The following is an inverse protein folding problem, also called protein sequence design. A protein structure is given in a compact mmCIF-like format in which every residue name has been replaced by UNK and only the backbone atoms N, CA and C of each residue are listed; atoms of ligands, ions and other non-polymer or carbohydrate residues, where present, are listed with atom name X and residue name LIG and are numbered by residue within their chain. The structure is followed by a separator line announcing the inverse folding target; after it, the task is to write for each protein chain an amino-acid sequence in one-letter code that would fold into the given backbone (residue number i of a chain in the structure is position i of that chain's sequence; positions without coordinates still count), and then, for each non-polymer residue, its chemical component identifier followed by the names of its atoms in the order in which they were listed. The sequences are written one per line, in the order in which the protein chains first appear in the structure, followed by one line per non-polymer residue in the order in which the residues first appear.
data_IF_293697295125
#
_entry.id   IF_293697295125
#
_cell.length_a   1.000
_cell.length_b   1.000
_cell.length_c   1.000
_cell.angle_alpha   90.00
_cell.angle_beta   90.00
_cell.angle_gamma   90.00
#
_symmetry.space_group_name_H-M   'P 1'
#
loop_
_entity.id
_entity.type
_entity.pdbx_description
1 polymer ?
#
# COMPACT_ATOMS: atom_id res chain seq x y z
N UNK A 1 -36.24 7.76 25.17
CA UNK A 1 -36.35 8.62 23.77
C UNK A 1 -36.83 7.87 23.02
N UNK A 2 -37.68 9.21 22.03
CA UNK A 2 -38.72 8.81 21.78
C UNK A 2 -38.58 8.88 20.13
N UNK A 3 -38.73 7.63 19.78
CA UNK A 3 -38.47 7.37 17.84
C UNK A 3 -39.59 8.16 16.99
N UNK A 4 -39.29 9.09 16.68
CA UNK A 4 -39.76 10.09 15.63
C UNK A 4 -40.84 9.24 14.11
N UNK A 5 -41.83 8.70 14.29
CA UNK A 5 -42.82 8.13 13.25
C UNK A 5 -42.73 9.22 12.13
N UNK A 6 -42.52 8.61 11.01
CA UNK A 6 -42.53 8.79 9.63
C UNK A 6 -43.83 9.39 8.99
N UNK A 7 -44.34 10.11 9.60
CA UNK A 7 -45.69 10.60 8.98
C UNK A 7 -45.28 10.29 7.26
N UNK A 8 -45.91 9.11 6.52
CA UNK A 8 -46.28 8.78 5.33
C UNK A 8 -47.27 9.33 4.70
N UNK A 9 -46.92 10.49 4.39
CA UNK A 9 -47.82 11.43 3.23
C UNK A 9 -48.45 10.50 1.91
N UNK A 10 -48.13 9.22 1.80
CA UNK A 10 -48.49 8.28 0.94
C UNK A 10 -50.17 8.23 1.13
N UNK A 11 -50.85 8.29 1.69
CA UNK A 11 -52.22 7.83 1.60
C UNK A 11 -53.13 8.03 2.45
N UNK A 12 -53.35 9.64 2.93
CA UNK A 12 -54.60 10.36 3.21
C UNK A 12 -55.46 10.72 2.04
N UNK A 13 -55.14 10.24 0.90
CA UNK A 13 -56.22 10.49 0.12
C UNK A 13 -57.41 10.27 -0.39
N UNK A 14 -57.47 8.79 0.33
CA UNK A 14 -58.71 7.66 0.40
C UNK A 14 -60.07 8.28 0.89
N UNK A 15 -60.34 9.65 1.67
CA UNK A 15 -61.60 10.19 2.31
C UNK A 15 -62.72 10.57 0.87
N UNK A 16 -63.21 9.82 0.72
CA UNK A 16 -64.93 9.96 -0.38
C UNK A 16 -65.08 10.59 -1.58
N UNK A 17 -64.82 9.76 -2.68
CA UNK A 17 -64.82 10.10 -3.33
C UNK A 17 -66.22 10.66 -4.47
N UNK A 18 -67.63 10.26 -3.84
CA UNK A 18 -68.80 10.66 -3.77
C UNK A 18 -69.17 11.95 -3.65
N UNK A 19 -68.30 12.94 -2.35
CA UNK A 19 -68.63 14.22 -1.85
C UNK A 19 -68.32 15.15 -2.50
N UNK A 20 -67.17 15.19 -2.89
CA UNK A 20 -65.83 15.98 -3.09
C UNK A 20 -66.44 16.81 -4.62
N UNK A 21 -66.95 15.70 -5.42
CA UNK A 21 -67.04 16.35 -6.70
C UNK A 21 -67.96 17.29 -7.01
N UNK A 22 -68.69 18.38 -5.96
CA UNK A 22 -69.33 19.42 -6.27
C UNK A 22 -68.40 20.84 -5.61
N UNK A 23 -67.83 20.81 -5.20
CA UNK A 23 -66.86 21.55 -4.42
C UNK A 23 -65.42 22.86 -5.12
N UNK A 24 -65.14 21.38 -6.06
CA UNK A 24 -63.62 21.27 -7.11
C UNK A 24 -63.94 21.76 -7.74
N UNK A 25 -64.86 22.52 -9.03
CA UNK A 25 -65.49 22.75 -9.98
C UNK A 25 -65.36 24.59 -10.11
N UNK A 26 -64.96 24.96 -8.73
CA UNK A 26 -64.84 26.44 -8.75
C UNK A 26 -63.90 26.96 -7.80
N UNK A 27 -62.29 26.77 -8.09
CA UNK A 27 -61.21 27.27 -7.30
C UNK A 27 -60.25 26.67 -7.99
N UNK A 28 -59.63 27.90 -8.41
CA UNK A 28 -58.31 27.78 -9.56
C UNK A 28 -57.21 27.79 -8.37
N UNK A 29 -56.99 28.45 -7.34
CA UNK A 29 -55.91 28.25 -6.19
C UNK A 29 -55.48 26.58 -5.40
N UNK A 30 -56.01 26.08 -5.63
CA UNK A 30 -55.89 24.58 -5.47
C UNK A 30 -54.34 23.97 -6.21
N UNK A 31 -54.57 24.15 -7.52
CA UNK A 31 -53.56 23.79 -8.42
C UNK A 31 -52.11 24.52 -7.64
N UNK A 32 -52.38 26.14 -7.25
CA UNK A 32 -50.85 26.54 -7.30
C UNK A 32 -50.47 26.23 -5.64
N UNK A 33 -51.87 25.70 -4.67
CA UNK A 33 -51.60 25.45 -3.64
C UNK A 33 -50.66 23.93 -3.62
N UNK A 34 -50.74 22.97 -4.51
CA UNK A 34 -49.88 21.91 -4.65
C UNK A 34 -48.92 22.20 -5.19
N UNK A 35 -48.41 23.02 -6.59
CA UNK A 35 -47.24 23.03 -7.00
C UNK A 35 -46.66 23.71 -6.18
N UNK A 36 -46.74 24.98 -4.94
CA UNK A 36 -46.30 25.66 -3.87
C UNK A 36 -45.55 24.23 -2.97
N UNK A 37 -46.73 23.48 -2.76
CA UNK A 37 -45.86 22.41 -1.57
C UNK A 37 -44.87 21.44 -1.84
N UNK A 38 -45.48 21.25 -3.35
CA UNK A 38 -44.08 20.03 -3.96
C UNK A 38 -42.86 21.10 -4.43
N UNK A 39 -43.10 22.50 -4.34
CA UNK A 39 -41.93 23.35 -4.32
C UNK A 39 -41.35 23.22 -3.06
N UNK A 40 -41.63 23.51 -1.97
CA UNK A 40 -41.30 23.58 -0.76
C UNK A 40 -40.70 22.15 -0.63
N UNK A 41 -41.47 21.18 -0.74
CA UNK A 41 -40.78 20.21 -0.23
C UNK A 41 -39.46 19.43 -1.06
N UNK A 42 -39.44 19.92 -2.62
CA UNK A 42 -38.30 19.72 -3.39
C UNK A 42 -36.73 20.91 -2.56
N UNK A 43 -37.50 21.95 -2.03
CA UNK A 43 -36.08 22.81 -1.67
C UNK A 43 -35.90 22.29 -0.08
N UNK A 44 -36.85 21.80 0.44
CA UNK A 44 -36.67 21.37 2.22
C UNK A 44 -35.44 20.36 1.36
N UNK A 45 -35.72 19.01 0.62
CA UNK A 45 -34.76 18.17 0.19
C UNK A 45 -33.69 18.71 0.01
N UNK A 46 -33.59 19.72 -0.71
CA UNK A 46 -32.15 20.41 -1.45
C UNK A 46 -31.25 20.93 -0.39
N UNK A 47 -32.06 21.73 0.59
CA UNK A 47 -31.31 22.26 1.99
C UNK A 47 -31.07 21.23 2.72
N UNK A 48 -31.42 19.90 3.41
CA UNK A 48 -31.28 18.79 4.03
C UNK A 48 -29.73 18.25 3.37
N UNK A 49 -30.42 17.76 1.98
CA UNK A 49 -28.94 17.48 1.39
C UNK A 49 -27.60 18.06 1.52
N UNK A 50 -27.68 19.09 0.97
CA UNK A 50 -26.73 20.00 1.09
C UNK A 50 -25.94 20.03 2.73
N UNK A 51 -26.90 20.11 3.60
CA UNK A 51 -26.39 20.22 4.92
C UNK A 51 -25.67 19.08 5.78
N UNK A 52 -25.87 18.01 5.24
CA UNK A 52 -25.40 16.85 5.28
C UNK A 52 -23.74 16.63 4.55
N UNK A 53 -23.66 17.51 3.41
CA UNK A 53 -22.44 16.93 2.53
C UNK A 53 -21.73 18.32 2.96
N UNK A 54 -22.36 19.43 3.75
CA UNK A 54 -21.38 20.26 4.25
C UNK A 54 -20.52 19.46 5.49
N UNK A 55 -21.50 18.82 6.08
CA UNK A 55 -20.87 18.04 7.54
C UNK A 55 -19.69 16.91 7.42
N UNK A 56 -20.38 16.02 5.82
CA UNK A 56 -19.07 15.24 5.37
C UNK A 56 -17.76 16.38 5.21
N UNK A 57 -18.01 16.77 4.31
CA UNK A 57 -16.81 18.26 3.78
C UNK A 57 -15.98 18.47 5.17
N UNK A 58 -16.72 18.77 5.80
CA UNK A 58 -16.37 19.32 7.46
C UNK A 58 -15.42 18.09 8.24
N UNK A 59 -16.10 17.33 8.41
CA UNK A 59 -15.29 15.87 8.89
C UNK A 59 -14.29 15.94 8.12
N UNK A 60 -14.52 15.43 6.42
CA UNK A 60 -12.87 15.15 5.91
C UNK A 60 -12.34 16.20 5.90
N UNK A 61 -12.21 17.84 6.11
CA UNK A 61 -11.15 18.80 6.18
C UNK A 61 -10.75 18.67 7.53
N UNK A 62 -11.70 18.48 8.93
CA UNK A 62 -11.01 18.39 9.69
C UNK A 62 -10.03 16.98 10.04
N UNK A 63 -10.14 15.87 9.13
CA UNK A 63 -9.22 14.97 9.38
C UNK A 63 -7.83 15.12 8.49
N UNK A 64 -6.69 14.79 8.82
CA UNK A 64 -5.26 15.05 8.51
C UNK A 64 -5.47 14.05 7.31
N UNK A 65 -6.20 14.03 6.37
CA UNK A 65 -5.83 12.96 5.33
C UNK A 65 -5.37 11.91 5.21
N UNK A 66 -5.54 10.95 5.99
CA UNK A 66 -5.44 9.62 6.05
C UNK A 66 -6.14 8.62 5.07
N UNK A 67 -5.54 8.15 4.28
CA UNK A 67 -5.85 6.95 3.42
C UNK A 67 -5.61 5.66 4.28
N UNK A 68 -7.09 5.05 4.06
CA UNK A 68 -7.21 3.37 4.67
C UNK A 68 -6.18 2.32 3.98
N UNK A 69 -5.90 2.74 3.07
CA UNK A 69 -4.91 2.11 2.23
C UNK A 69 -3.98 2.25 1.84
N UNK A 70 -2.93 2.42 3.47
CA UNK A 70 -1.56 2.65 3.38
C UNK A 70 -0.91 1.00 3.02
N UNK A 71 -0.36 0.83 1.87
CA UNK A 71 -0.15 -0.81 1.09
C UNK A 71 1.27 -0.79 2.21
N UNK A 72 1.97 -1.29 2.77
CA UNK A 72 2.89 -1.91 3.86
C UNK A 72 3.61 -2.89 3.06
N UNK A 73 3.78 -2.43 1.73
CA UNK A 73 4.18 -3.38 0.97
C UNK A 73 5.94 -3.81 0.93
N UNK A 74 6.52 -4.83 1.62
CA UNK A 74 7.83 -4.85 2.11
C UNK A 74 8.34 -5.44 0.45
N UNK A 75 9.27 -4.41 -0.17
CA UNK A 75 9.47 -4.86 -1.32
C UNK A 75 10.39 -6.53 -1.31
N UNK A 76 10.08 -7.20 -1.56
CA UNK A 76 10.72 -8.63 -1.75
C UNK A 76 11.22 -8.51 -3.24
N UNK A 77 12.98 -8.75 -3.47
CA UNK A 77 13.74 -9.02 -4.18
C UNK A 77 13.54 -10.39 -4.90
N UNK A 78 12.88 -10.93 -6.30
CA UNK A 78 13.06 -11.87 -6.83
C UNK A 78 14.02 -12.55 -6.92
N UNK A 79 14.24 -14.01 -6.05
CA UNK A 79 15.68 -15.19 -6.04
C UNK A 79 16.47 -14.79 -4.89
N UNK A 80 16.02 -14.08 -3.74
CA UNK A 80 17.19 -13.49 -2.36
C UNK A 80 17.04 -14.74 -1.73
N UNK A 81 16.00 -16.43 -1.23
CA UNK A 81 16.20 -17.04 -1.37
C UNK A 81 17.18 -17.77 -1.78
N UNK A 82 17.28 -17.96 -3.09
CA UNK A 82 18.23 -18.74 -4.34
C UNK A 82 19.35 -18.53 -3.82
N UNK A 83 19.67 -17.27 -3.99
CA UNK A 83 21.34 -16.58 -3.60
C UNK A 83 21.55 -16.48 -2.05
N UNK A 84 20.56 -16.70 -0.95
CA UNK A 84 20.81 -17.04 0.35
C UNK A 84 21.57 -18.61 0.60
N UNK A 85 21.08 -19.44 -0.47
CA UNK A 85 21.25 -21.07 -0.20
C UNK A 85 22.70 -21.28 -1.06
N UNK A 86 23.08 -20.41 -2.02
CA UNK A 86 24.02 -20.78 -2.88
C UNK A 86 25.13 -19.90 -2.07
N UNK A 87 25.11 -18.66 -1.13
CA UNK A 87 26.14 -17.90 -0.85
C UNK A 87 26.74 -19.31 0.66
N UNK A 88 25.41 -19.91 1.08
CA UNK A 88 25.85 -20.86 2.25
C UNK A 88 26.59 -22.09 1.50
N UNK A 89 26.21 -22.67 0.75
CA UNK A 89 27.08 -23.45 -0.24
C UNK A 89 28.28 -23.28 -0.66
N UNK A 90 28.49 -21.96 -0.72
CA UNK A 90 30.05 -21.60 -1.74
C UNK A 90 30.38 -21.43 -0.25
N UNK A 91 30.36 -20.85 0.51
CA UNK A 91 30.72 -20.45 2.31
C UNK A 91 31.41 -22.16 2.88
N UNK A 92 30.68 -22.90 2.89
CA UNK A 92 30.33 -24.21 3.17
C UNK A 92 31.96 -24.95 2.33
N UNK A 93 31.90 -25.02 1.25
CA UNK A 93 32.91 -25.76 -0.05
C UNK A 93 34.21 -24.65 0.23
N UNK A 94 33.70 -23.10 0.50
CA UNK A 94 35.72 -22.52 0.88
C UNK A 94 36.37 -23.08 2.40
N UNK A 95 35.34 -23.24 3.42
CA UNK A 95 35.62 -23.81 4.43
C UNK A 95 36.12 -25.16 4.62
N UNK A 96 36.11 -26.25 3.45
CA UNK A 96 36.48 -27.52 3.76
C UNK A 96 37.85 -27.58 2.78
N UNK A 97 38.09 -26.22 1.54
CA UNK A 97 38.92 -26.38 0.69
C UNK A 97 40.16 -25.21 2.21
N UNK A 98 39.73 -24.52 2.63
CA UNK A 98 40.44 -24.05 3.54
C UNK A 98 41.18 -25.27 4.61
N UNK A 99 40.37 -26.04 5.22
CA UNK A 99 40.65 -26.77 5.92
C UNK A 99 41.52 -27.95 4.97
N UNK A 100 41.62 -28.43 4.12
CA UNK A 100 42.19 -28.94 2.76
C UNK A 100 43.78 -28.37 2.82
N UNK A 101 43.54 -26.95 2.59
CA UNK A 101 44.65 -26.35 2.49
C UNK A 101 45.32 -26.10 3.63
N UNK A 102 45.17 -26.27 5.00
CA UNK A 102 45.78 -25.70 6.23
C UNK A 102 46.33 -27.50 6.53
N UNK A 103 45.82 -28.54 6.29
CA UNK A 103 46.47 -29.07 6.82
C UNK A 103 47.41 -30.37 6.05
N UNK A 104 47.38 -29.35 4.44
CA UNK A 104 48.28 -30.37 3.32
C UNK A 104 49.76 -29.30 3.84
N UNK A 105 50.37 -30.44 3.90
CA UNK A 105 52.27 -29.62 4.29
C UNK A 105 52.46 -29.63 3.05
N UNK A 106 53.77 -28.30 2.97
CA UNK A 106 54.24 -28.02 1.59
C UNK A 106 55.28 -28.91 1.46
N UNK A 107 55.34 -29.20 0.35
CA UNK A 107 56.28 -30.54 -0.73
C UNK A 107 57.51 -29.75 -0.21
N UNK A 108 58.17 -28.25 -0.15
CA UNK A 108 59.11 -28.07 0.02
C UNK A 108 59.06 -26.74 1.20
N UNK A 109 60.29 -27.07 2.01
CA UNK A 109 60.37 -25.90 2.46
C UNK A 109 60.65 -24.22 2.08
N UNK A 110 60.00 -23.43 2.59
CA UNK A 110 59.74 -21.88 2.04
C UNK A 110 61.42 -21.82 2.13
N UNK A 111 62.33 -22.22 3.38
CA UNK A 111 63.55 -21.49 4.06
C UNK A 111 64.76 -22.51 2.63
N UNK A 112 64.32 -23.74 2.21
CA UNK A 112 64.92 -24.33 1.35
C UNK A 112 65.24 -23.71 0.05
N UNK A 113 63.98 -23.52 -0.34
CA UNK A 113 63.76 -22.50 -2.08
C UNK A 113 64.51 -21.36 -1.57
N UNK A 114 63.96 -20.58 -0.47
CA UNK A 114 64.87 -19.41 -0.56
C UNK A 114 66.44 -19.53 -0.71
N UNK A 115 66.57 -20.06 0.19
CA UNK A 115 68.38 -20.61 0.22
C UNK A 115 68.66 -21.07 -1.07
N UNK A 116 68.18 -22.01 -1.80
CA UNK A 116 68.66 -22.58 -3.10
C UNK A 116 68.45 -20.98 -4.27
N UNK A 117 67.72 -20.15 -4.06
CA UNK A 117 67.02 -19.32 -5.07
C UNK A 117 68.51 -17.97 -4.48
N UNK A 118 68.63 -18.13 -3.55
CA UNK A 118 69.81 -16.94 -2.87
C UNK A 118 71.29 -17.65 -3.97
N UNK A 119 71.27 -18.97 -3.69
CA UNK A 119 72.54 -19.50 -4.19
C UNK A 119 72.68 -19.16 -6.12
N UNK A 120 71.30 -19.41 -6.18
CA UNK A 120 71.66 -19.19 -7.85
C UNK A 120 71.20 -17.93 -8.18
N UNK A 121 71.06 -16.79 -7.47
CA UNK A 121 71.23 -15.63 -7.34
C UNK A 121 72.65 -15.10 -7.19
N UNK A 122 73.67 -15.66 -6.45
CA UNK A 122 74.49 -15.49 -6.14
C UNK A 122 75.78 -15.41 -7.12
N UNK A 123 75.54 -17.31 -7.73
CA UNK A 123 76.13 -17.50 -8.38
C UNK A 123 75.74 -16.91 -9.96
N UNK A 124 74.70 -16.63 -10.37
CA UNK A 124 74.15 -15.75 -11.16
C UNK A 124 75.01 -14.43 -11.37
N UNK A 125 75.38 -13.54 -10.45
CA UNK A 125 76.10 -12.23 -10.09
C UNK A 125 77.57 -12.43 -10.14
N UNK A 126 77.73 -14.07 -9.76
CA UNK A 126 79.08 -14.15 -9.89
C UNK A 126 79.56 -14.43 -10.99
N UNK A 127 79.06 -14.97 -12.40
CA UNK A 127 79.68 -15.28 -13.41
C UNK A 127 78.97 -13.81 -14.49
N UNK A 128 78.29 -13.52 -14.40
CA UNK A 128 78.32 -12.14 -14.43
C UNK A 128 79.10 -10.40 -13.99
N UNK A 129 79.66 -11.22 -13.69
CA UNK A 129 80.80 -10.60 -12.95
C UNK A 129 82.09 -10.81 -13.89
N UNK A 130 82.30 -11.77 -14.28
CA UNK A 130 83.45 -12.33 -14.16
C UNK A 130 83.53 -13.32 -16.07
N UNK A 131 82.41 -12.49 -16.53
CA UNK A 131 82.08 -12.51 -17.91
C UNK A 131 81.63 -11.04 -18.01
#
# INVERSE_FOLDING_TARGET
MQTSGGVDCRNDCSINSSHMHNISRLNPYHSLVCHNQLEEERVSRIKKENHMLLDKMSHIMQTSGGVDCRNDYVQKSLGSEKRQQDLLRITEEHECLLQRLSSCRPRYSVQVYDYVMLCYVKNLKFYNKYF
#
